data_IF_149115475732
#
_entry.id   IF_149115475732
#
_cell.length_a   1.000
_cell.length_b   1.000
_cell.length_c   1.000
_cell.angle_alpha   90.00
_cell.angle_beta   90.00
_cell.angle_gamma   90.00
#
_symmetry.space_group_name_H-M   'P 1'
#
loop_
_entity.id
_entity.type
_entity.pdbx_description
1 polymer ?
#
# COMPACT_ATOMS: atom_id res chain seq x y z
N UNK A 1 15.75 -11.06 -7.59
CA UNK A 1 15.17 -9.96 -6.61
C UNK A 1 14.83 -8.91 -7.20
N UNK A 2 13.47 -8.53 -7.04
CA UNK A 2 12.42 -7.58 -6.76
C UNK A 2 13.34 -6.36 -7.51
N UNK A 3 12.79 -5.84 -8.65
CA UNK A 3 13.13 -4.56 -9.39
C UNK A 3 13.53 -3.51 -8.31
N UNK A 4 12.97 -3.07 -7.21
CA UNK A 4 12.86 -2.29 -6.42
C UNK A 4 13.74 -2.04 -5.81
N UNK A 5 14.41 -3.66 -4.86
CA UNK A 5 15.42 -3.41 -3.84
C UNK A 5 16.23 -2.74 -3.63
N UNK A 6 17.02 -2.42 -4.94
CA UNK A 6 18.38 -1.49 -4.98
C UNK A 6 18.18 -0.22 -4.56
N UNK A 7 16.49 0.57 -4.74
CA UNK A 7 15.99 1.46 -4.59
C UNK A 7 15.68 2.05 -2.81
N UNK A 8 15.24 1.12 -2.34
CA UNK A 8 15.18 0.84 -1.01
C UNK A 8 16.29 0.83 -0.33
N UNK A 9 17.31 -0.13 -0.60
CA UNK A 9 18.54 0.10 0.09
C UNK A 9 19.10 1.22 0.18
N UNK A 10 19.16 1.90 -0.86
CA UNK A 10 19.29 3.44 -1.20
C UNK A 10 19.15 4.53 -0.17
N UNK A 11 17.62 4.64 -0.16
CA UNK A 11 17.04 5.12 0.79
C UNK A 11 16.84 5.10 1.97
N UNK A 12 17.17 3.45 2.14
CA UNK A 12 17.75 3.20 3.83
C UNK A 12 18.83 3.57 4.64
N UNK A 13 20.22 3.65 3.29
CA UNK A 13 21.08 4.19 3.64
C UNK A 13 21.12 5.57 3.96
N UNK A 14 20.57 6.46 3.29
CA UNK A 14 20.27 7.99 3.07
C UNK A 14 19.72 8.49 4.72
N UNK A 15 18.93 7.86 5.27
CA UNK A 15 18.49 8.03 6.64
C UNK A 15 18.85 6.98 7.75
N UNK A 16 19.39 8.20 8.52
CA UNK A 16 20.47 7.75 9.40
C UNK A 16 19.56 6.99 10.79
N UNK A 17 18.45 6.92 10.74
CA UNK A 17 17.16 7.10 12.08
C UNK A 17 16.80 5.48 11.37
N UNK A 18 16.90 5.01 10.30
CA UNK A 18 16.59 3.75 9.76
C UNK A 18 17.24 2.60 10.61
N UNK A 19 18.13 2.38 11.46
CA UNK A 19 18.60 1.52 11.97
C UNK A 19 18.09 0.88 12.83
N UNK A 20 16.72 0.64 12.37
CA UNK A 20 15.92 -0.39 12.74
C UNK A 20 15.33 -1.15 12.17
N UNK A 21 15.86 -0.62 10.86
CA UNK A 21 14.63 -1.24 10.01
C UNK A 21 15.08 -2.16 8.91
N UNK A 22 14.69 -3.26 8.67
CA UNK A 22 15.60 -4.23 8.26
C UNK A 22 14.25 -4.99 6.48
N UNK A 23 15.16 -4.86 5.68
CA UNK A 23 14.84 -5.56 4.13
C UNK A 23 14.57 -6.88 4.30
N UNK A 24 13.21 -7.31 3.95
CA UNK A 24 12.89 -8.98 3.61
C UNK A 24 12.78 -9.07 2.53
N UNK A 25 13.18 -9.67 1.61
CA UNK A 25 12.96 -10.37 0.33
C UNK A 25 11.88 -11.43 0.65
N UNK A 26 10.55 -11.34 -0.47
CA UNK A 26 9.05 -12.23 -0.07
C UNK A 26 9.02 -12.70 -1.49
N UNK A 27 8.73 -13.97 -1.51
CA UNK A 27 8.35 -14.38 -2.97
C UNK A 27 7.31 -14.21 -3.92
N UNK A 28 7.35 -13.74 -4.85
CA UNK A 28 6.53 -13.23 -5.61
C UNK A 28 4.88 -14.15 -5.76
N UNK A 29 4.11 -14.41 -4.98
CA UNK A 29 2.90 -15.23 -4.82
C UNK A 29 1.68 -14.22 -4.31
N UNK A 30 0.62 -14.21 -5.22
CA UNK A 30 -0.70 -14.02 -4.67
C UNK A 30 -0.86 -13.67 -3.66
N UNK A 31 -0.47 -14.91 -2.10
CA UNK A 31 -0.77 -14.48 -1.02
C UNK A 31 -0.08 -14.11 0.04
N UNK A 32 1.37 -13.99 -1.10
CA UNK A 32 2.76 -13.37 0.10
C UNK A 32 2.79 -11.64 0.38
N UNK A 33 1.29 -11.05 0.07
CA UNK A 33 1.13 -9.84 0.36
C UNK A 33 0.24 -10.18 1.66
N UNK A 34 -0.36 -11.03 2.08
CA UNK A 34 -1.13 -11.61 3.35
C UNK A 34 -0.37 -11.07 4.73
N UNK A 35 -1.08 -10.28 5.45
CA UNK A 35 -0.63 -9.92 7.15
C UNK A 35 0.16 -11.12 7.47
N UNK A 36 -0.70 -11.90 7.98
CA UNK A 36 -0.01 -13.08 8.53
C UNK A 36 0.90 -14.12 7.80
N UNK A 37 0.77 -14.24 6.55
CA UNK A 37 1.73 -14.50 5.29
C UNK A 37 3.07 -13.99 5.56
N UNK A 38 3.27 -12.32 5.60
CA UNK A 38 4.26 -11.89 6.04
C UNK A 38 5.01 -11.99 6.93
N UNK A 39 4.20 -11.80 8.36
CA UNK A 39 5.00 -12.69 9.29
C UNK A 39 4.90 -13.66 9.51
N UNK A 40 4.18 -14.99 8.70
CA UNK A 40 4.94 -16.38 9.24
C UNK A 40 6.54 -15.70 8.01
N UNK A 41 6.64 -15.49 6.78
CA UNK A 41 7.65 -15.20 6.17
C UNK A 41 8.80 -14.74 7.00
N UNK A 42 8.64 -13.57 7.51
CA UNK A 42 9.51 -13.29 8.96
C UNK A 42 10.02 -14.41 9.94
N UNK A 43 8.97 -15.16 10.46
CA UNK A 43 9.41 -15.97 11.18
C UNK A 43 10.13 -17.31 10.95
N UNK A 44 9.81 -17.67 9.74
CA UNK A 44 9.83 -19.15 9.59
C UNK A 44 10.28 -19.11 7.85
N UNK A 45 9.94 -18.31 7.47
CA UNK A 45 10.95 -17.87 5.89
C UNK A 45 9.84 -18.44 4.81
N UNK A 46 8.68 -19.03 5.36
CA UNK A 46 7.40 -19.72 4.69
C UNK A 46 6.90 -18.34 4.24
N UNK A 47 6.03 -18.01 3.23
CA UNK A 47 5.23 -16.72 2.99
C UNK A 47 3.49 -17.31 2.68
N UNK A 48 2.94 -18.52 3.36
CA UNK A 48 1.59 -18.78 3.39
C UNK A 48 0.95 -18.31 4.48
N UNK A 49 -0.09 -18.18 4.65
CA UNK A 49 -1.29 -17.60 5.54
C UNK A 49 -1.02 -18.61 6.63
N UNK A 50 -1.10 -18.04 7.79
CA UNK A 50 -1.40 -19.12 9.24
C UNK A 50 -3.07 -19.02 9.31
N UNK A 51 -3.76 -19.93 9.50
CA UNK A 51 -4.85 -19.84 10.36
C UNK A 51 -4.55 -19.32 12.00
N UNK A 52 -4.69 -18.33 12.09
CA UNK A 52 -4.52 -17.74 13.69
C UNK A 52 -5.81 -17.56 14.55
N UNK A 53 -5.81 -18.08 15.54
CA UNK A 53 -7.24 -17.92 16.50
C UNK A 53 -7.18 -16.59 17.06
N UNK A 54 -6.07 -16.08 16.98
CA UNK A 54 -5.54 -14.55 17.94
C UNK A 54 -5.30 -13.46 16.68
N UNK A 55 -5.75 -12.26 16.89
CA UNK A 55 -5.20 -11.34 15.58
C UNK A 55 -4.00 -10.84 15.79
N UNK A 56 -2.95 -10.75 14.79
CA UNK A 56 -2.13 -10.10 15.11
C UNK A 56 -1.21 -9.47 15.99
N UNK A 57 -2.24 -7.92 15.96
CA UNK A 57 -1.99 -7.33 16.62
C UNK A 57 -1.93 -7.36 18.39
N UNK A 58 -2.31 -8.59 18.89
CA UNK A 58 -2.48 -9.23 20.18
C UNK A 58 -1.45 -10.39 20.55
N UNK A 59 -0.71 -11.33 19.42
CA UNK A 59 -0.24 -12.13 19.54
C UNK A 59 0.36 -12.52 17.83
N UNK A 60 1.00 -11.58 17.25
CA UNK A 60 2.04 -12.15 15.91
C UNK A 60 3.24 -12.74 16.05
N UNK A 61 4.14 -11.78 15.58
CA UNK A 61 5.62 -12.62 15.38
C UNK A 61 6.29 -13.10 17.18
N UNK A 62 6.64 -13.78 16.94
CA UNK A 62 6.90 -14.52 18.08
C UNK A 62 6.34 -14.26 19.54
N UNK A 63 4.71 -14.67 19.05
CA UNK A 63 3.92 -14.15 20.01
C UNK A 63 3.96 -13.19 20.94
N UNK A 64 4.30 -11.51 19.93
CA UNK A 64 4.38 -10.59 20.47
C UNK A 64 3.45 -10.14 19.48
N UNK A 65 2.59 -8.83 20.23
CA UNK A 65 1.69 -7.76 19.35
C UNK A 65 2.48 -7.27 18.18
N UNK A 66 2.22 -7.69 16.95
CA UNK A 66 2.57 -7.28 15.58
C UNK A 66 1.71 -6.37 14.46
N UNK A 67 2.19 -5.09 14.28
CA UNK A 67 1.30 -4.12 13.80
C UNK A 67 1.92 -4.44 12.36
N UNK A 68 1.08 -4.94 11.35
CA UNK A 68 1.53 -5.16 9.79
C UNK A 68 0.36 -4.01 9.17
N UNK A 69 1.57 -3.05 8.17
CA UNK A 69 0.78 -1.65 7.91
C UNK A 69 1.18 -1.84 6.25
N UNK A 70 0.04 -1.29 5.27
CA UNK A 70 0.22 -0.82 4.10
C UNK A 70 1.98 0.19 3.86
N UNK A 71 2.27 0.55 3.20
CA UNK A 71 3.76 1.07 2.74
C UNK A 71 2.63 2.72 2.59
N UNK A 72 1.66 2.97 2.08
CA UNK A 72 0.78 4.27 1.45
C UNK A 72 0.16 4.54 2.85
N UNK A 73 -0.08 3.69 3.76
CA UNK A 73 -0.82 4.22 5.12
C UNK A 73 0.93 4.87 6.04
N UNK A 74 1.83 4.10 6.14
CA UNK A 74 2.67 4.31 6.71
C UNK A 74 3.41 6.01 5.86
N UNK A 75 3.40 6.21 4.37
CA UNK A 75 3.39 7.44 4.09
C UNK A 75 2.28 8.27 4.47
N UNK A 76 1.04 7.96 4.48
CA UNK A 76 0.10 9.28 4.70
C UNK A 76 0.19 9.36 6.39
N UNK A 77 0.71 8.74 7.06
CA UNK A 77 0.86 8.77 8.44
C UNK A 77 2.19 9.62 8.55
N UNK A 78 3.11 9.51 8.26
CA UNK A 78 4.08 10.53 7.96
C UNK A 78 3.89 11.88 7.58
N UNK A 79 3.22 12.00 6.89
CA UNK A 79 2.16 13.22 6.11
C UNK A 79 1.56 13.96 7.32
N UNK A 80 0.80 13.14 7.75
CA UNK A 80 0.08 13.84 8.87
C UNK A 80 1.14 14.32 9.89
N UNK A 81 1.48 13.45 10.41
CA UNK A 81 2.63 13.89 11.29
C UNK A 81 3.53 15.22 11.24
N UNK A 82 3.97 15.65 9.93
CA UNK A 82 4.56 16.38 9.06
C UNK A 82 3.75 17.88 9.03
N UNK A 83 2.42 17.71 8.45
CA UNK A 83 2.04 18.91 8.23
C UNK A 83 0.40 18.29 8.79
N UNK A 84 0.00 17.92 9.80
CA UNK A 84 -0.98 18.01 10.65
C UNK A 84 -2.38 17.44 10.42
N UNK A 85 -3.06 17.02 11.34
CA UNK A 85 -4.48 16.34 10.76
C UNK A 85 -5.95 17.17 10.42
N UNK A 86 -5.54 18.25 10.16
CA UNK A 86 -6.24 19.66 9.59
C UNK A 86 -5.84 19.63 7.84
N UNK A 87 -4.37 19.45 7.73
CA UNK A 87 -4.18 19.64 6.15
C UNK A 87 -4.92 18.57 5.77
N UNK A 88 -4.25 16.93 6.05
CA UNK A 88 -4.61 16.02 5.89
C UNK A 88 -6.19 16.02 5.13
N UNK A 89 -7.31 16.17 6.25
CA UNK A 89 -9.11 16.62 6.01
C UNK A 89 -8.99 17.76 5.21
N UNK A 90 -7.83 18.36 5.00
CA UNK A 90 -8.02 19.71 3.65
C UNK A 90 -8.69 19.24 2.24
N UNK A 91 -8.11 17.65 2.06
CA UNK A 91 -8.62 17.04 0.87
C UNK A 91 -9.35 15.84 0.98
N UNK A 92 -9.87 15.59 -0.19
CA UNK A 92 -11.05 14.61 0.19
C UNK A 92 -12.29 15.26 0.63
N UNK A 93 -13.32 14.07 1.12
CA UNK A 93 -14.51 14.02 1.88
C UNK A 93 -14.78 14.07 3.57
N UNK A 94 -15.25 14.56 3.87
CA UNK A 94 -15.38 14.53 5.54
C UNK A 94 -15.37 12.67 6.22
N UNK A 95 -16.37 12.29 5.05
CA UNK A 95 -15.97 10.77 5.79
C UNK A 95 -14.90 9.86 4.95
N UNK A 96 -14.34 10.82 3.85
CA UNK A 96 -12.77 10.12 3.05
C UNK A 96 -12.25 10.83 2.98
N UNK A 97 -11.22 11.26 4.33
CA UNK A 97 -10.32 12.34 4.02
C UNK A 97 -8.93 12.11 3.60
N UNK A 98 -8.27 12.98 2.67
CA UNK A 98 -7.08 12.98 2.40
C UNK A 98 -6.93 12.03 0.57
N UNK A 99 -6.12 11.88 0.65
CA UNK A 99 -5.52 11.49 -1.27
C UNK A 99 -5.59 9.63 -1.04
N UNK A 100 -5.15 8.99 -2.27
CA UNK A 100 -4.73 7.81 -2.43
C UNK A 100 -4.23 7.88 -3.89
N UNK A 101 -3.54 7.09 -3.83
CA UNK A 101 -2.63 6.41 -5.05
C UNK A 101 -3.21 5.29 -6.12
N UNK A 102 -4.17 5.30 -7.14
CA UNK A 102 -4.65 3.93 -7.47
C UNK A 102 -4.16 4.09 -8.82
N UNK A 103 -3.46 2.71 -9.04
CA UNK A 103 -3.04 2.21 -9.98
C UNK A 103 -3.99 1.83 -11.30
N UNK A 104 -4.39 2.12 -12.29
CA UNK A 104 -4.82 1.89 -13.12
C UNK A 104 -4.39 1.53 -14.91
N UNK A 105 -5.09 0.86 -14.84
CA UNK A 105 -4.69 -0.38 -16.26
C UNK A 105 -6.02 -0.69 -17.07
N UNK A 106 -5.47 -0.75 -18.49
CA UNK A 106 -6.87 -0.40 -18.99
C UNK A 106 -5.99 -1.86 -20.69
N UNK A 107 -7.26 -1.83 -21.66
CA UNK A 107 -6.58 -1.91 -22.95
C UNK A 107 -5.75 -0.98 -23.81
N UNK A 108 -5.30 -1.75 -24.78
CA UNK A 108 -4.66 -1.09 -25.25
C UNK A 108 -5.50 0.02 -26.36
N UNK A 109 -5.04 1.63 -26.65
CA UNK A 109 -4.07 2.15 -26.15
C UNK A 109 -3.46 2.77 -24.96
N UNK A 110 -4.60 2.33 -23.74
CA UNK A 110 -4.71 2.89 -22.82
C UNK A 110 -3.22 2.90 -21.75
N UNK A 111 -2.45 3.53 -21.75
CA UNK A 111 -1.06 3.13 -20.69
C UNK A 111 -1.51 3.29 -19.68
N UNK A 112 -0.85 2.25 -18.39
CA UNK A 112 -0.65 1.99 -17.52
C UNK A 112 -0.57 3.39 -16.48
N UNK A 113 -1.39 3.85 -15.60
CA UNK A 113 -0.74 5.00 -14.54
C UNK A 113 -1.29 4.74 -13.09
N UNK A 114 -0.22 5.45 -12.09
CA UNK A 114 -0.65 5.80 -10.85
C UNK A 114 -0.89 7.31 -10.84
N UNK A 115 -2.22 7.10 -10.21
CA UNK A 115 -2.89 8.61 -9.94
C UNK A 115 -3.48 8.54 -8.91
N UNK A 116 -3.09 9.87 -8.22
CA UNK A 116 -2.92 10.22 -7.11
C UNK A 116 -4.90 11.04 -7.25
N UNK A 117 -5.43 10.30 -6.28
CA UNK A 117 -7.41 11.10 -6.12
C UNK A 117 -7.13 11.26 -4.54
N UNK A 118 -8.22 12.45 -4.52
CA UNK A 118 -8.79 12.55 -3.22
C UNK A 118 -9.82 11.41 -2.95
N UNK A 119 -9.97 11.76 -1.54
CA UNK A 119 -10.95 10.29 -1.05
C UNK A 119 -12.39 11.20 -1.74
N UNK A 120 -13.33 9.97 -1.60
CA UNK A 120 -14.91 9.99 -2.45
C UNK A 120 -14.76 10.18 -3.88
N UNK A 121 -13.70 10.67 -4.37
CA UNK A 121 -13.11 10.74 -6.22
C UNK A 121 -14.57 9.58 -6.25
N UNK A 122 -15.04 10.22 -7.79
CA UNK A 122 -15.99 9.15 -8.36
C UNK A 122 -15.11 8.43 -9.18
N UNK A 123 -15.50 7.06 -9.96
CA UNK A 123 -14.62 6.35 -10.49
C UNK A 123 -14.74 7.09 -12.27
N UNK A 124 -15.35 7.62 -12.77
CA UNK A 124 -15.89 8.26 -14.07
C UNK A 124 -14.75 9.51 -13.98
N UNK A 125 -14.29 9.72 -12.99
CA UNK A 125 -13.52 11.33 -12.94
C UNK A 125 -12.14 10.42 -12.89
N UNK A 126 -11.54 9.33 -12.32
CA UNK A 126 -10.53 8.65 -12.22
C UNK A 126 -9.96 8.08 -13.49
N UNK A 127 -11.13 7.30 -14.46
CA UNK A 127 -11.07 6.32 -15.65
C UNK A 127 -10.89 8.09 -16.84
N UNK A 128 -11.52 9.11 -16.39
CA UNK A 128 -11.54 10.05 -17.76
C UNK A 128 -9.90 10.62 -17.29
N UNK A 129 -9.58 10.69 -15.92
CA UNK A 129 -7.90 10.93 -16.04
C UNK A 129 -7.04 10.31 -16.55
N UNK A 130 -7.07 9.08 -16.23
CA UNK A 130 -6.49 7.60 -16.73
C UNK A 130 -6.68 7.87 -18.41
N UNK A 131 -6.94 8.73 -19.17
CA UNK A 131 -7.70 8.55 -21.15
C UNK A 131 -8.47 8.05 -21.32
N UNK A 132 -9.20 7.29 -20.36
CA UNK A 132 -10.15 6.44 -20.50
C UNK A 132 -11.51 6.77 -20.78
N UNK A 133 -12.89 6.76 -21.91
CA UNK A 133 -13.78 7.16 -22.09
C UNK A 133 -15.18 6.19 -21.11
N UNK A 134 -15.64 6.66 -19.76
CA UNK A 134 -16.38 5.28 -19.45
C UNK A 134 -17.74 4.88 -20.32
N UNK A 135 -17.85 6.04 -21.21
CA UNK A 135 -19.24 5.24 -22.24
C UNK A 135 -18.49 4.42 -23.31
N UNK A 136 -17.50 4.33 -23.34
CA UNK A 136 -17.02 3.13 -24.38
C UNK A 136 -16.69 1.68 -23.43
N UNK A 137 -16.74 1.41 -22.16
CA UNK A 137 -15.94 0.57 -20.78
C UNK A 137 -17.45 -0.19 -20.81
N UNK A 138 -17.45 -1.79 -21.06
CA UNK A 138 -18.12 -2.55 -21.22
C UNK A 138 -18.42 -2.97 -19.31
N UNK A 139 -17.52 -2.72 -18.73
CA UNK A 139 -16.95 -3.07 -16.97
C UNK A 139 -15.86 -2.70 -16.50
N UNK A 140 -15.63 -2.33 -15.25
CA UNK A 140 -14.73 -1.70 -14.44
C UNK A 140 -14.71 -2.72 -13.52
N UNK A 141 -13.30 -3.40 -12.80
CA UNK A 141 -13.08 -4.08 -11.63
C UNK A 141 -12.33 -2.87 -10.78
N UNK A 142 -12.71 -2.91 -9.62
CA UNK A 142 -12.22 -1.90 -8.67
C UNK A 142 -11.75 -3.10 -7.56
#
# INVERSE_FOLDING_TARGET
PAVSIPGLERSLAEHPGARRTELLESPETFISGEASAVVNRIATGSALPLDQRRRLSESGLNGHPTLVVNVETLAQIALIARYGAAWFRGCGTAADPGTRLLSVTGPDPVRDVVLEVPGGAKLTDVLQSAGMDPATLSAVLV
#
